data_IF_713498569249
#
_entry.id   IF_713498569249
#
_cell.length_a   1.000
_cell.length_b   1.000
_cell.length_c   1.000
_cell.angle_alpha   90.00
_cell.angle_beta   90.00
_cell.angle_gamma   90.00
#
_symmetry.space_group_name_H-M   'P 1'
#
loop_
_entity.id
_entity.type
_entity.pdbx_description
1 polymer ?
#
# COMPACT_ATOMS: atom_id res chain seq x y z
N UNK A 1 -7.97 4.11 6.50
CA UNK A 1 -7.73 5.17 6.55
C UNK A 1 -6.46 5.62 6.56
N UNK A 2 -5.12 4.79 8.15
CA UNK A 2 -4.06 5.34 8.10
C UNK A 2 -2.81 4.62 7.05
N UNK A 3 -3.32 3.35 7.40
CA UNK A 3 -2.83 2.72 5.95
C UNK A 3 -2.81 3.04 4.42
N UNK A 4 -4.00 3.61 4.45
CA UNK A 4 -4.04 4.36 3.06
C UNK A 4 -3.39 5.76 2.98
N UNK A 5 -4.00 6.35 4.10
CA UNK A 5 -2.71 7.80 3.88
C UNK A 5 -1.26 7.60 3.92
N UNK A 6 -0.86 6.35 4.49
CA UNK A 6 0.61 6.09 4.04
C UNK A 6 1.28 5.59 2.97
N UNK A 7 0.25 4.93 2.47
CA UNK A 7 0.70 4.31 1.02
C UNK A 7 0.21 5.46 -0.34
N UNK A 8 -0.14 6.72 0.02
CA UNK A 8 -0.64 7.32 -0.69
C UNK A 8 0.05 9.03 -0.71
N UNK A 9 0.27 9.33 0.69
CA UNK A 9 0.57 10.21 1.13
C UNK A 9 1.91 10.66 1.77
N UNK A 10 2.06 9.78 2.40
CA UNK A 10 3.27 8.86 3.29
C UNK A 10 4.45 8.10 2.65
N UNK A 11 4.30 7.78 1.64
CA UNK A 11 5.78 6.97 0.83
C UNK A 11 5.83 7.65 0.02
N UNK A 12 7.33 7.59 -0.54
CA UNK A 12 7.93 7.87 -1.57
C UNK A 12 7.75 7.39 -2.81
N UNK A 13 6.93 6.34 -2.22
CA UNK A 13 6.77 5.33 -3.84
C UNK A 13 5.33 5.37 -5.07
N UNK A 14 5.85 5.51 -6.07
CA UNK A 14 4.10 5.87 -7.07
C UNK A 14 4.06 4.51 -7.72
N UNK A 15 3.21 3.56 -6.80
CA UNK A 15 2.44 2.72 -7.04
C UNK A 15 1.65 2.46 -8.26
N UNK A 16 1.99 1.78 -9.35
CA UNK A 16 1.75 1.87 -10.42
C UNK A 16 0.76 0.70 -10.91
N UNK A 17 0.31 -0.35 -10.12
CA UNK A 17 -0.84 -1.54 -9.97
C UNK A 17 -1.13 -2.08 -8.61
N UNK A 18 -2.32 -2.58 -8.57
CA UNK A 18 -2.74 -3.60 -7.44
C UNK A 18 -3.52 -4.88 -8.18
N UNK A 19 -2.94 -5.24 -8.13
CA UNK A 19 -3.25 -7.00 -9.18
C UNK A 19 -3.95 -7.94 -8.01
N UNK A 20 -5.58 -8.20 -7.75
CA UNK A 20 -5.87 -9.13 -6.97
C UNK A 20 -6.00 -10.29 -7.86
N UNK A 21 -5.93 -11.54 -7.28
CA UNK A 21 -6.19 -12.88 -8.14
C UNK A 21 -6.69 -13.71 -6.84
N UNK A 22 -7.25 -14.80 -7.33
CA UNK A 22 -7.79 -15.89 -6.36
C UNK A 22 -8.72 -15.49 -5.59
N UNK A 23 -9.54 -14.29 -5.86
CA UNK A 23 -10.79 -13.70 -4.54
C UNK A 23 -11.87 -14.24 -4.19
N UNK A 24 -11.37 -14.33 -3.14
CA UNK A 24 -12.76 -15.06 -2.60
C UNK A 24 -14.24 -14.86 -2.74
N UNK A 25 -15.51 -15.05 -2.10
CA UNK A 25 -16.79 -14.99 -2.22
C UNK A 25 -16.92 -13.90 -1.27
N UNK A 26 -17.59 -12.84 -1.40
CA UNK A 26 -17.34 -11.29 -0.51
C UNK A 26 -15.89 -10.55 -0.84
N UNK A 27 -14.75 -11.16 -1.76
CA UNK A 27 -13.93 -10.17 -1.76
C UNK A 27 -14.39 -8.72 -2.48
N UNK A 28 -15.63 -8.63 -3.51
CA UNK A 28 -16.31 -7.86 -3.48
C UNK A 28 -16.56 -6.41 -2.71
N UNK A 29 -17.10 -6.90 -1.13
CA UNK A 29 -17.57 -6.49 -0.29
C UNK A 29 -16.58 -5.45 0.58
N UNK A 30 -15.37 -6.11 0.48
CA UNK A 30 -13.97 -5.49 1.26
C UNK A 30 -13.33 -4.90 0.70
N UNK A 31 -13.51 -5.22 -1.13
CA UNK A 31 -13.21 -3.86 -1.99
C UNK A 31 -13.43 -2.98 -1.85
N UNK A 32 -14.96 -2.41 -2.18
CA UNK A 32 -15.48 -1.53 -2.53
C UNK A 32 -15.88 -1.07 -1.35
N UNK A 33 -15.23 -1.35 -0.06
CA UNK A 33 -15.42 -0.50 1.16
C UNK A 33 -13.73 0.05 1.18
N UNK A 34 -12.90 -0.84 1.05
CA UNK A 34 -11.41 0.31 0.67
C UNK A 34 -11.26 1.10 -0.37
N UNK A 35 -11.88 0.83 -1.48
CA UNK A 35 -11.72 1.76 -2.95
C UNK A 35 -12.38 3.22 -2.54
N UNK A 36 -13.05 3.50 -1.49
CA UNK A 36 -13.52 4.58 -0.92
C UNK A 36 -12.68 5.58 -0.35
N UNK A 37 -11.61 4.99 0.07
CA UNK A 37 -10.79 5.89 0.92
C UNK A 37 -9.21 5.88 0.06
N UNK A 38 -9.35 5.46 -1.25
CA UNK A 38 -8.29 5.60 -2.39
C UNK A 38 -8.97 7.29 -3.30
N UNK A 39 -7.78 7.59 -3.73
CA UNK A 39 -7.62 8.37 -4.14
C UNK A 39 -7.80 8.24 -5.75
N UNK A 40 -8.45 8.78 -6.55
CA UNK A 40 -9.04 8.84 -7.95
C UNK A 40 -8.06 8.14 -9.03
N UNK A 41 -6.46 8.71 -8.60
CA UNK A 41 -5.16 7.92 -9.56
C UNK A 41 -5.50 6.56 -8.94
N UNK A 42 -4.95 6.60 -7.71
CA UNK A 42 -5.38 5.00 -7.17
C UNK A 42 -6.25 3.78 -7.10
N UNK A 43 -7.60 4.89 -7.55
CA UNK A 43 -8.92 3.79 -7.68
C UNK A 43 -8.45 3.38 -9.48
N UNK A 44 -7.71 3.54 -10.22
CA UNK A 44 -7.93 3.77 -11.74
C UNK A 44 -6.83 2.77 -11.66
N UNK A 45 -5.84 1.94 -10.65
CA UNK A 45 -4.37 1.16 -10.51
C UNK A 45 -5.21 0.15 -9.96
N UNK A 46 -6.81 0.02 -9.54
CA UNK A 46 -7.19 -1.28 -8.72
C UNK A 46 -7.28 -2.17 -10.16
N UNK A 47 -6.54 -3.57 -10.05
CA UNK A 47 -7.16 -4.65 -11.13
C UNK A 47 -7.55 -5.96 -10.05
N UNK A 48 -9.15 -6.14 -10.51
CA UNK A 48 -9.58 -7.37 -9.80
C UNK A 48 -9.69 -8.37 -11.24
N UNK A 49 -8.96 -9.21 -11.09
CA UNK A 49 -9.10 -10.61 -11.72
C UNK A 49 -9.48 -12.06 -11.49
N UNK A 50 -10.01 -12.31 -9.89
CA UNK A 50 -10.90 -13.17 -10.03
C UNK A 50 -9.91 -14.40 -9.95
N UNK A 51 -10.67 -15.50 -10.41
CA UNK A 51 -10.34 -17.06 -11.00
C UNK A 51 -9.53 -16.55 -12.52
N UNK A 52 -9.73 -15.47 -13.28
CA UNK A 52 -8.83 -15.39 -14.98
C UNK A 52 -7.48 -14.74 -14.70
N UNK A 53 -6.49 -15.69 -14.50
CA UNK A 53 -5.39 -15.75 -14.57
C UNK A 53 -4.72 -15.13 -16.17
N UNK A 54 -5.64 -15.19 -17.23
CA UNK A 54 -5.19 -14.62 -18.15
C UNK A 54 -5.19 -13.00 -18.19
N UNK A 55 -6.61 -12.18 -17.51
CA UNK A 55 -6.38 -10.89 -17.49
C UNK A 55 -5.08 -10.54 -16.48
N UNK A 56 -4.74 -11.36 -15.69
CA UNK A 56 -3.15 -10.67 -15.36
C UNK A 56 -2.34 -10.96 -16.17
N UNK A 57 -1.93 -11.60 -17.00
CA UNK A 57 -0.80 -11.84 -17.96
C UNK A 57 -1.02 -10.70 -18.82
N UNK A 58 -2.30 -9.80 -19.19
CA UNK A 58 -2.30 -8.59 -19.89
C UNK A 58 -1.23 -7.50 -19.75
N UNK A 59 -1.10 -7.71 -18.09
CA UNK A 59 -1.00 -6.45 -17.19
C UNK A 59 1.08 -7.18 -16.76
N UNK A 60 1.01 -8.66 -16.62
CA UNK A 60 2.20 -8.55 -16.08
C UNK A 60 2.55 -9.95 -16.66
N UNK A 61 4.14 -10.14 -17.94
CA UNK A 61 4.47 -11.19 -18.73
C UNK A 61 4.36 -12.24 -17.45
N UNK A 62 4.19 -13.79 -18.48
CA UNK A 62 4.24 -14.90 -18.15
C UNK A 62 5.60 -15.57 -17.41
N UNK A 63 6.67 -15.05 -18.28
CA UNK A 63 8.00 -14.98 -17.97
C UNK A 63 8.45 -14.64 -16.49
N UNK A 64 7.52 -13.75 -16.38
CA UNK A 64 8.26 -12.85 -14.76
C UNK A 64 7.49 -13.15 -13.94
N UNK A 65 6.05 -14.63 -13.87
CA UNK A 65 5.49 -15.08 -12.90
C UNK A 65 5.72 -16.31 -12.40
N UNK A 66 5.59 -16.64 -11.12
CA UNK A 66 6.19 -17.75 -10.58
C UNK A 66 4.86 -19.04 -11.12
N UNK A 67 5.57 -20.46 -11.08
CA UNK A 67 4.89 -21.35 -11.43
C UNK A 67 3.55 -21.45 -11.32
N UNK A 68 3.52 -21.29 -9.82
CA UNK A 68 1.93 -21.31 -8.77
C UNK A 68 1.06 -20.29 -9.47
N UNK A 69 1.61 -19.17 -10.15
CA UNK A 69 0.55 -18.32 -10.80
C UNK A 69 0.59 -18.44 -12.12
N UNK A 70 0.97 -19.46 -12.63
CA UNK A 70 0.95 -20.24 -14.39
C UNK A 70 1.91 -19.46 -15.17
N UNK A 71 3.15 -18.91 -14.07
CA UNK A 71 4.00 -18.33 -15.20
C UNK A 71 5.20 -19.52 -15.49
N UNK A 72 6.74 -18.93 -15.83
CA UNK A 72 7.74 -19.24 -15.82
C UNK A 72 8.87 -18.83 -15.18
N UNK A 73 8.70 -18.15 -13.83
CA UNK A 73 10.09 -17.74 -13.36
C UNK A 73 9.94 -18.60 -11.93
N UNK A 74 9.96 -20.04 -12.50
CA UNK A 74 9.99 -20.87 -11.32
C UNK A 74 9.20 -21.05 -10.15
N UNK A 75 9.34 -21.72 -9.14
CA UNK A 75 8.48 -22.02 -8.14
C UNK A 75 8.69 -20.41 -7.31
N UNK A 76 7.95 -20.47 -6.48
CA UNK A 76 7.50 -19.39 -5.87
C UNK A 76 8.54 -19.20 -4.29
N UNK A 77 9.00 -20.62 -4.07
CA UNK A 77 9.81 -20.65 -3.08
C UNK A 77 11.18 -19.91 -3.43
N UNK A 78 11.83 -20.12 -4.51
CA UNK A 78 12.96 -19.43 -4.56
C UNK A 78 12.79 -17.77 -4.89
N UNK A 79 11.87 -17.53 -4.93
CA UNK A 79 11.51 -15.80 -5.13
C UNK A 79 11.59 -15.69 -3.69
N UNK A 80 11.24 -16.48 -2.71
CA UNK A 80 10.84 -15.90 -1.11
C UNK A 80 12.22 -16.14 -0.48
N UNK A 81 12.85 -17.55 -0.90
CA UNK A 81 14.33 -17.29 -0.49
C UNK A 81 15.50 -16.82 -1.03
N UNK A 82 15.19 -15.80 -2.48
CA UNK A 82 16.15 -14.95 -2.51
C UNK A 82 15.55 -13.19 -1.94
N UNK A 83 14.41 -13.41 -1.40
CA UNK A 83 14.23 -11.98 -1.13
C UNK A 83 14.63 -11.90 0.04
N UNK A 84 14.88 -13.27 1.51
CA UNK A 84 15.10 -13.30 2.65
C UNK A 84 16.34 -13.08 2.82
N UNK A 85 17.42 -13.82 1.82
CA UNK A 85 18.92 -13.83 2.19
C UNK A 85 18.96 -12.22 1.83
N UNK A 86 18.06 -11.59 0.73
CA UNK A 86 18.96 -10.26 0.20
C UNK A 86 18.56 -9.31 1.70
N UNK A 87 17.25 -9.50 2.55
CA UNK A 87 17.11 -8.89 3.40
C UNK A 87 17.82 -8.76 4.20
N UNK A 88 18.41 -10.37 5.18
CA UNK A 88 19.05 -10.68 5.91
C UNK A 88 20.38 -10.22 5.63
N UNK A 89 21.27 -9.94 4.28
CA UNK A 89 22.32 -9.64 3.98
C UNK A 89 22.35 -7.95 4.03
N UNK A 90 21.13 -7.62 4.19
CA UNK A 90 20.92 -5.93 4.79
C UNK A 90 20.89 -5.64 6.00
N UNK A 91 20.90 -6.44 6.44
CA UNK A 91 20.69 -6.14 8.07
C UNK A 91 21.00 -5.21 8.85
N UNK A 92 22.31 -5.23 8.36
CA UNK A 92 23.50 -3.82 9.00
C UNK A 92 22.53 -2.50 8.41
N UNK A 93 22.38 -2.18 6.76
CA UNK A 93 21.70 -1.17 6.39
C UNK A 93 20.10 -0.81 7.58
N UNK A 94 19.24 -1.86 7.70
CA UNK A 94 18.00 -1.37 8.28
C UNK A 94 17.83 -1.18 9.80
N UNK A 95 19.49 -1.44 10.31
CA UNK A 95 19.88 -0.99 11.48
C UNK A 95 20.56 0.77 11.92
N UNK A 96 20.90 0.99 10.78
CA UNK A 96 21.66 2.16 10.50
C UNK A 96 20.22 3.19 10.25
N UNK A 97 19.31 2.32 9.77
CA UNK A 97 18.26 3.12 9.10
C UNK A 97 17.17 3.67 10.24
N UNK A 98 17.27 3.11 11.73
CA UNK A 98 16.74 3.25 12.81
C UNK A 98 17.43 4.49 13.43
N UNK A 99 18.60 4.66 12.83
CA UNK A 99 19.08 6.17 13.05
C UNK A 99 18.72 7.27 12.71
N UNK A 100 18.35 6.97 11.37
CA UNK A 100 17.32 8.31 10.84
C UNK A 100 16.07 8.63 10.92
N UNK A 101 15.60 10.06 10.73
CA UNK A 101 14.24 10.18 11.35
C UNK A 101 14.09 11.87 11.28
N UNK A 102 12.87 12.12 11.19
CA UNK A 102 12.29 13.49 12.30
C UNK A 102 12.53 13.81 13.10
N UNK A 103 13.39 14.81 13.34
CA UNK A 103 13.03 15.67 14.84
C UNK A 103 11.85 16.62 14.77
N UNK A 104 11.01 15.72 15.37
CA UNK A 104 9.26 16.46 14.99
C UNK A 104 9.06 17.91 16.19
N UNK A 105 10.28 18.08 16.48
CA UNK A 105 10.47 19.35 17.78
C UNK A 105 11.00 20.39 16.58
N UNK A 106 11.31 20.44 15.86
CA UNK A 106 11.73 21.62 14.69
C UNK A 106 10.96 21.20 13.62
N UNK A 107 9.85 20.89 13.39
CA UNK A 107 8.97 20.82 12.33
C UNK A 107 8.35 22.30 12.88
N UNK A 108 8.60 23.06 11.63
CA UNK A 108 7.93 24.30 11.43
C UNK A 108 6.53 24.45 11.11
N UNK A 109 5.32 24.91 12.24
CA UNK A 109 4.00 24.93 12.11
C UNK A 109 3.72 24.32 13.23
N UNK A 110 2.34 23.93 13.46
CA UNK A 110 1.34 23.13 14.47
C UNK A 110 2.00 21.41 13.92
N UNK A 111 1.95 20.62 14.66
CA UNK A 111 2.55 19.34 14.63
C UNK A 111 1.15 18.66 14.32
N UNK A 112 1.65 18.24 12.96
CA UNK A 112 0.70 17.27 12.32
C UNK A 112 0.01 15.90 13.23
N UNK A 113 -1.18 15.94 14.40
CA UNK A 113 -1.22 14.86 14.97
C UNK A 113 -2.13 13.91 14.53
N UNK A 114 -2.53 12.62 14.97
CA UNK A 114 -3.54 11.95 14.79
C UNK A 114 -5.00 12.21 14.24
N UNK A 115 -5.35 13.66 15.04
CA UNK A 115 -6.37 14.09 15.45
C UNK A 115 -6.42 15.34 14.12
N UNK A 116 -5.66 16.06 13.18
CA UNK A 116 -5.48 16.96 12.29
C UNK A 116 -5.50 16.11 11.46
N UNK A 117 -4.87 14.94 11.15
CA UNK A 117 -4.95 14.01 10.15
C UNK A 117 -6.10 12.91 9.73
N UNK A 118 -6.82 12.95 10.71
CA UNK A 118 -8.10 11.86 10.55
C UNK A 118 -9.69 12.50 10.62
N UNK A 119 -9.28 14.06 10.60
CA UNK A 119 -10.53 14.98 10.69
C UNK A 119 -11.03 15.08 12.43
N UNK A 120 -10.72 15.13 12.99
CA UNK A 120 -11.44 14.78 14.08
C UNK A 120 -11.63 16.20 15.03
N UNK A 121 -10.58 16.89 14.50
CA UNK A 121 -10.38 19.03 14.63
C UNK A 121 -11.96 19.43 13.77
N UNK A 122 -12.80 19.87 13.99
CA UNK A 122 -13.63 21.20 13.68
C UNK A 122 -15.05 20.44 13.19
N UNK A 123 -15.97 20.40 13.83
CA UNK A 123 -17.51 21.52 13.66
C UNK A 123 -18.05 20.86 15.73
N UNK A 124 -18.35 22.26 16.37
CA UNK A 124 -18.90 22.26 17.33
C UNK A 124 -18.28 23.03 18.38
N UNK A 125 -17.26 23.91 18.46
CA UNK A 125 -17.00 24.85 19.56
C UNK A 125 -16.64 26.17 18.95
N UNK A 126 -17.60 27.06 18.51
CA UNK A 126 -18.06 28.43 18.83
C UNK A 126 -19.22 28.69 18.13
N UNK A 127 -20.45 29.10 19.23
CA UNK A 127 -21.75 29.74 18.89
C UNK A 127 -21.37 31.66 18.97
N UNK A 128 -21.00 31.96 18.13
CA UNK A 128 -20.90 33.72 18.54
C UNK A 128 -22.41 33.88 17.95
N UNK A 129 -22.84 34.25 19.08
CA UNK A 129 -24.84 34.83 19.76
C UNK A 129 -24.35 36.36 19.57
N UNK A 130 -24.83 36.93 18.66
CA UNK A 130 -24.93 38.36 18.53
C UNK A 130 -26.31 38.99 19.50
#
# INVERSE_FOLDING_TARGET
>A
KKVTMLSQEGSPLRLKGFHYINTPSGFEMVYNLFKNFLNEKNRTRLHVHGSNMESLYEHIPKRLLPKEYGGEAGPIQDVVDTWVKKIESNADYFKQEELYGTDEKRRPGRPKNAESLFGIEGSFRKLEVD
#
